data_IF_299442671969
#
_entry.id   IF_299442671969
#
_cell.length_a   1.000
_cell.length_b   1.000
_cell.length_c   1.000
_cell.angle_alpha   90.00
_cell.angle_beta   90.00
_cell.angle_gamma   90.00
#
_symmetry.space_group_name_H-M   'P 1'
#
loop_
_entity.id
_entity.type
_entity.pdbx_description
1 polymer ?
#
# COMPACT_ATOMS: atom_id res chain seq x y z
N UNK A 1 -6.89 -0.85 20.09
CA UNK A 1 -7.28 -2.16 19.99
C UNK A 1 -8.49 -1.76 19.07
N UNK A 2 -8.36 -2.74 17.77
CA UNK A 2 -9.37 -2.28 16.71
C UNK A 2 -10.71 -2.60 17.09
N UNK A 3 -11.48 -0.89 16.91
CA UNK A 3 -13.24 -1.26 17.03
C UNK A 3 -13.89 -1.06 16.09
N UNK A 4 -15.31 -1.35 16.23
CA UNK A 4 -16.29 -1.37 14.95
C UNK A 4 -16.06 -0.13 13.93
N UNK A 5 -16.11 1.41 14.84
CA UNK A 5 -15.45 2.00 14.17
C UNK A 5 -14.26 2.13 13.23
N UNK A 6 -13.34 1.37 13.91
CA UNK A 6 -12.14 1.40 13.07
C UNK A 6 -12.42 0.96 11.68
N UNK A 7 -13.10 -0.22 11.96
CA UNK A 7 -13.62 -0.74 10.25
C UNK A 7 -14.55 -0.53 9.43
N UNK A 8 -15.41 0.83 9.75
CA UNK A 8 -16.59 1.32 9.25
C UNK A 8 -15.31 2.16 8.09
N UNK A 9 -14.49 2.78 9.11
CA UNK A 9 -13.39 3.54 7.93
C UNK A 9 -13.04 2.97 6.59
N UNK A 10 -12.22 1.68 7.11
CA UNK A 10 -11.56 0.45 6.41
C UNK A 10 -12.78 0.54 5.25
N UNK A 11 -13.84 0.37 5.53
CA UNK A 11 -14.67 -0.35 4.90
C UNK A 11 -15.51 0.93 3.89
N UNK A 12 -15.28 1.91 3.83
CA UNK A 12 -15.62 3.05 3.32
C UNK A 12 -14.37 3.64 2.67
N UNK A 13 -13.04 3.58 3.06
CA UNK A 13 -12.09 3.58 2.33
C UNK A 13 -12.21 3.07 0.97
N UNK A 14 -12.07 1.62 1.06
CA UNK A 14 -11.80 0.81 0.45
C UNK A 14 -12.83 0.64 -1.33
N UNK A 15 -14.32 0.53 -0.29
CA UNK A 15 -15.15 0.68 -1.13
C UNK A 15 -15.01 1.80 -2.02
N UNK A 16 -14.83 3.38 -1.69
CA UNK A 16 -14.15 4.63 -2.69
C UNK A 16 -13.14 4.72 -3.34
N UNK A 17 -11.89 3.62 -2.86
CA UNK A 17 -11.09 3.59 -3.75
C UNK A 17 -11.03 2.79 -4.90
N UNK A 18 -11.50 1.48 -4.58
CA UNK A 18 -12.19 0.82 -6.04
C UNK A 18 -13.47 1.71 -7.05
N UNK A 19 -14.35 1.98 -6.37
CA UNK A 19 -15.33 3.01 -7.25
C UNK A 19 -14.52 4.62 -7.72
N UNK A 20 -13.76 5.05 -6.88
CA UNK A 20 -12.38 6.16 -7.65
C UNK A 20 -12.08 5.36 -8.91
N UNK A 21 -11.21 4.09 -9.02
CA UNK A 21 -10.10 3.64 -9.91
C UNK A 21 -10.94 3.00 -10.62
N UNK A 22 -12.16 2.38 -10.42
CA UNK A 22 -13.34 1.72 -11.47
C UNK A 22 -13.70 3.20 -12.91
N UNK A 23 -14.04 4.31 -11.90
CA UNK A 23 -14.95 5.30 -12.63
C UNK A 23 -13.61 5.98 -13.14
N UNK A 24 -12.49 6.43 -12.90
CA UNK A 24 -11.52 7.08 -13.60
C UNK A 24 -10.23 6.46 -14.15
N UNK A 25 -10.46 5.24 -14.73
CA UNK A 25 -9.80 4.59 -15.66
C UNK A 25 -8.81 5.17 -17.01
N UNK A 26 -9.51 6.76 -17.27
CA UNK A 26 -8.90 8.03 -18.14
C UNK A 26 -7.63 8.23 -17.32
N UNK A 27 -7.59 8.30 -16.18
CA UNK A 27 -6.25 8.91 -15.37
C UNK A 27 -5.29 7.54 -14.94
N UNK A 28 -4.83 6.49 -15.78
CA UNK A 28 -4.11 5.30 -15.34
C UNK A 28 -2.84 6.02 -15.62
N UNK A 29 -2.43 7.08 -16.25
CA UNK A 29 -1.40 7.32 -16.20
C UNK A 29 -1.20 8.42 -15.15
N UNK A 30 -1.85 9.17 -14.43
CA UNK A 30 -1.57 10.00 -13.87
C UNK A 30 -1.71 9.56 -12.34
N UNK A 31 -2.16 8.03 -11.89
CA UNK A 31 -1.70 6.94 -10.58
C UNK A 31 -1.35 6.03 -10.98
N UNK A 32 -0.10 5.99 -10.10
CA UNK A 32 0.93 4.74 -10.44
C UNK A 32 0.27 3.98 -9.03
N UNK A 33 0.00 2.35 -8.90
CA UNK A 33 -0.36 1.22 -7.92
C UNK A 33 1.11 0.99 -7.68
N UNK A 34 1.26 0.89 -6.15
CA UNK A 34 2.58 0.31 -5.49
C UNK A 34 2.07 -0.54 -4.60
N UNK A 35 2.53 -1.73 -4.36
CA UNK A 35 1.95 -2.48 -3.28
C UNK A 35 3.06 -2.82 -1.94
N UNK A 36 2.36 -2.70 -1.17
CA UNK A 36 2.96 -2.45 0.20
C UNK A 36 4.66 -3.84 0.03
N UNK A 37 4.16 -4.98 -0.48
CA UNK A 37 5.33 -5.90 -0.36
C UNK A 37 6.05 -5.74 -1.38
N UNK A 38 5.69 -4.71 -2.37
CA UNK A 38 7.01 -4.53 -3.45
C UNK A 38 8.10 -3.07 -2.71
N UNK A 39 7.31 -2.45 -2.46
CA UNK A 39 8.36 -1.13 -1.72
C UNK A 39 9.13 -1.88 -0.31
N UNK A 40 8.54 -2.29 0.43
CA UNK A 40 9.14 -3.32 1.47
C UNK A 40 10.10 -4.28 0.85
N UNK A 41 10.18 -4.59 0.61
CA UNK A 41 11.39 -5.91 -0.26
C UNK A 41 12.07 -5.71 -1.03
N UNK A 42 11.58 -4.42 -2.13
CA UNK A 42 12.69 -3.98 -3.48
C UNK A 42 12.32 -2.01 -3.27
N UNK A 43 12.49 -1.28 -2.21
CA UNK A 43 12.49 0.31 -1.99
C UNK A 43 13.12 0.77 -3.07
N UNK A 44 14.14 0.67 -3.46
CA UNK A 44 15.11 1.11 -4.37
C UNK A 44 14.65 1.24 -6.05
N UNK A 45 14.26 -0.02 -6.23
CA UNK A 45 13.14 -0.48 -7.36
C UNK A 45 12.29 0.14 -7.62
N UNK A 46 11.45 -0.16 -6.67
CA UNK A 46 10.01 0.25 -6.79
C UNK A 46 10.05 1.69 -6.92
N UNK A 47 11.09 3.08 -6.11
CA UNK A 47 11.18 4.20 -5.94
C UNK A 47 11.44 4.52 -7.31
N UNK A 48 12.13 3.82 -8.30
CA UNK A 48 12.88 4.08 -9.74
C UNK A 48 11.48 4.00 -10.36
N UNK A 49 10.75 3.35 -9.84
CA UNK A 49 9.77 2.63 -10.69
C UNK A 49 8.69 4.00 -10.91
N UNK A 50 8.75 4.32 -9.49
CA UNK A 50 7.61 5.83 -9.43
C UNK A 50 7.87 6.88 -10.44
N UNK A 51 9.64 7.03 -10.20
CA UNK A 51 10.33 8.37 -11.23
C UNK A 51 10.07 8.07 -12.41
N UNK A 52 10.25 6.97 -13.29
CA UNK A 52 10.60 6.68 -14.24
C UNK A 52 9.02 7.01 -15.15
N UNK A 53 7.96 6.03 -14.06
CA UNK A 53 5.98 6.54 -14.51
C UNK A 53 6.10 7.89 -14.17
N UNK A 54 6.25 8.96 -13.25
CA UNK A 54 5.58 10.73 -13.69
C UNK A 54 6.79 11.46 -14.39
N UNK A 55 8.61 10.33 -14.79
CA UNK A 55 9.08 11.35 -15.66
C UNK A 55 9.96 12.23 -14.95
N UNK A 56 10.47 11.87 -13.41
CA UNK A 56 11.04 12.51 -13.14
C UNK A 56 12.53 11.95 -12.97
N UNK A 57 13.64 13.18 -12.62
CA UNK A 57 15.16 12.85 -12.42
C UNK A 57 15.62 11.96 -12.07
N UNK A 58 16.33 11.11 -12.17
CA UNK A 58 17.11 10.02 -11.28
C UNK A 58 18.26 10.75 -11.07
N UNK A 59 19.05 10.68 -10.42
CA UNK A 59 20.22 11.24 -10.02
C UNK A 59 21.11 10.29 -8.68
N UNK A 60 22.50 9.63 -9.63
CA UNK A 60 23.21 9.02 -8.55
C UNK A 60 23.93 9.30 -6.92
N UNK A 61 23.46 10.78 -6.92
CA UNK A 61 23.23 11.35 -5.56
C UNK A 61 22.12 11.41 -4.18
N UNK A 62 20.79 11.44 -5.20
CA UNK A 62 19.49 10.95 -4.64
C UNK A 62 19.55 9.22 -3.89
N UNK A 63 20.06 8.30 -4.88
CA UNK A 63 19.99 6.81 -5.05
C UNK A 63 20.68 6.62 -3.60
N UNK A 64 22.36 7.37 -3.88
CA UNK A 64 23.12 7.07 -3.04
C UNK A 64 22.66 6.96 -1.37
N UNK A 65 21.66 8.66 -1.33
CA UNK A 65 20.93 9.46 0.05
C UNK A 65 19.99 8.27 0.29
N UNK A 66 19.25 7.69 -0.54
CA UNK A 66 17.85 6.99 -0.29
C UNK A 66 18.39 5.69 0.18
N UNK A 67 19.87 5.05 0.21
CA UNK A 67 20.34 3.36 0.54
C UNK A 67 20.88 3.91 1.72
N UNK A 68 21.54 4.73 1.85
CA UNK A 68 22.05 5.02 3.59
C UNK A 68 20.74 5.48 4.44
N UNK A 69 19.67 5.85 4.17
CA UNK A 69 18.51 6.47 4.93
C UNK A 69 18.46 5.20 6.33
N UNK A 70 18.34 4.18 5.92
CA UNK A 70 17.68 3.49 6.38
C UNK A 70 18.55 2.65 7.51
N UNK A 71 19.98 2.78 7.30
CA UNK A 71 21.14 2.97 8.34
C UNK A 71 20.79 4.02 9.49
N UNK A 72 20.31 5.03 9.25
CA UNK A 72 20.25 6.31 10.20
C UNK A 72 18.60 6.03 10.79
N UNK A 73 18.02 5.42 9.90
CA UNK A 73 16.21 5.30 10.24
C UNK A 73 15.52 4.16 10.17
N UNK A 74 16.12 3.10 11.03
CA UNK A 74 15.55 1.59 11.31
C UNK A 74 14.12 1.42 11.44
N UNK A 75 13.63 0.73 10.66
CA UNK A 75 12.30 0.68 10.77
C UNK A 75 12.01 -0.32 12.10
N UNK A 76 10.67 -0.20 12.85
CA UNK A 76 10.17 -1.32 13.79
C UNK A 76 10.74 -0.70 15.25
N UNK A 77 10.49 0.94 15.15
CA UNK A 77 11.43 1.38 16.94
C UNK A 77 10.17 1.42 18.03
N UNK A 78 9.00 1.28 17.27
CA UNK A 78 7.92 1.52 17.66
C UNK A 78 7.07 -0.21 18.64
N UNK A 79 8.36 -1.02 18.73
CA UNK A 79 7.85 -2.60 18.47
C UNK A 79 6.43 -3.02 17.69
N UNK A 80 6.42 -4.22 17.62
CA UNK A 80 5.57 -5.27 16.85
C UNK A 80 4.10 -5.35 17.10
N UNK A 81 3.15 -4.76 17.43
CA UNK A 81 1.61 -5.19 16.85
C UNK A 81 0.96 -6.29 16.77
N UNK A 82 1.09 -7.03 17.18
CA UNK A 82 0.40 -8.64 16.74
C UNK A 82 -1.33 -8.59 16.96
N UNK A 83 -1.81 -8.44 15.78
CA UNK A 83 -3.08 -8.16 15.65
C UNK A 83 -3.69 -9.66 15.05
N UNK A 84 -5.44 -10.11 15.04
CA UNK A 84 -5.33 -11.39 14.42
C UNK A 84 -6.87 -10.84 14.24
N UNK A 85 -7.55 -11.68 13.21
CA UNK A 85 -8.86 -11.56 12.57
C UNK A 85 -10.11 -12.01 13.74
N UNK A 86 -9.52 -12.64 14.57
CA UNK A 86 -10.00 -13.48 15.63
C UNK A 86 -10.67 -12.13 16.96
N UNK A 87 -9.63 -11.20 16.91
CA UNK A 87 -10.04 -9.90 17.57
C UNK A 87 -11.04 -9.25 17.51
N UNK A 88 -11.54 -9.03 15.83
CA UNK A 88 -12.68 -8.78 15.19
C UNK A 88 -14.04 -9.67 14.61
N UNK A 89 -13.25 -11.20 15.60
CA UNK A 89 -14.83 -11.75 14.83
C UNK A 89 -14.69 -12.50 13.39
N UNK A 90 -13.76 -12.04 12.59
CA UNK A 90 -13.44 -12.39 11.54
C UNK A 90 -12.48 -13.48 10.81
N UNK A 91 -12.90 -14.22 9.95
CA UNK A 91 -11.94 -15.08 9.32
C UNK A 91 -11.51 -14.15 7.56
N UNK A 92 -10.01 -15.25 7.64
CA UNK A 92 -9.74 -14.65 6.14
C UNK A 92 -10.49 -14.66 4.65
N UNK A 93 -11.43 -15.87 4.90
CA UNK A 93 -12.53 -16.13 4.00
C UNK A 93 -13.72 -14.90 3.93
N UNK A 94 -13.92 -14.52 5.29
CA UNK A 94 -14.49 -13.27 5.18
C UNK A 94 -14.11 -12.02 4.47
N UNK A 95 -12.88 -11.70 5.18
CA UNK A 95 -12.12 -10.45 4.06
C UNK A 95 -11.94 -11.18 2.88
N UNK A 96 -11.28 -11.76 2.21
CA UNK A 96 -11.59 -12.12 0.98
C UNK A 96 -12.82 -11.64 0.16
N UNK A 97 -13.87 -12.18 0.72
CA UNK A 97 -15.44 -12.25 0.15
C UNK A 97 -15.73 -10.79 0.15
N UNK A 98 -15.15 -9.97 1.79
CA UNK A 98 -15.69 -8.58 1.33
C UNK A 98 -15.20 -7.54 0.86
N UNK A 99 -13.92 -7.73 0.05
CA UNK A 99 -12.80 -7.00 -0.06
C UNK A 99 -12.45 -7.43 -1.70
N UNK A 100 -13.44 -8.96 -2.16
CA UNK A 100 -12.98 -9.31 -3.68
C UNK A 100 -12.32 -8.51 -5.24
N UNK A 101 -13.50 -6.97 -4.96
CA UNK A 101 -13.43 -5.99 -5.88
C UNK A 101 -11.94 -5.53 -5.48
N UNK A 102 -11.52 -5.33 -4.38
CA UNK A 102 -10.51 -4.47 -4.23
C UNK A 102 -9.26 -5.51 -4.54
N UNK A 103 -9.07 -6.51 -3.90
CA UNK A 103 -8.42 -7.74 -4.39
C UNK A 103 -8.07 -8.01 -6.01
N UNK A 104 -8.83 -8.23 -6.99
CA UNK A 104 -9.02 -8.36 -8.02
C UNK A 104 -8.48 -7.09 -8.94
N UNK A 105 -8.88 -5.55 -8.27
CA UNK A 105 -8.55 -4.58 -8.72
C UNK A 105 -6.93 -4.39 -9.00
N UNK A 106 -6.44 -4.59 -7.64
CA UNK A 106 -4.90 -4.48 -7.32
C UNK A 106 -4.06 -5.60 -7.09
N UNK A 107 -4.56 -6.72 -6.58
CA UNK A 107 -4.16 -7.62 -6.25
C UNK A 107 -3.89 -8.83 -7.47
N UNK A 108 -2.81 -8.58 -8.48
CA UNK A 108 -2.88 -9.62 -9.78
C UNK A 108 -1.71 -10.48 -9.50
#
# INVERSE_FOLDING_TARGET
MVNARTLQYVDQMIKRIVEFRTRRRDLGQQILDINYDEITRQPIATVRRIYDHFGFRWSNEFEIAMQNWPRDNPQGKQGRHTYSLADIHRTHDDIKAQYNDYIKLFQK
#
